data_IF_518768845157
#
_entry.id   IF_518768845157
#
_cell.length_a   1.000
_cell.length_b   1.000
_cell.length_c   1.000
_cell.angle_alpha   90.00
_cell.angle_beta   90.00
_cell.angle_gamma   90.00
#
_symmetry.space_group_name_H-M   'P 1'
#
loop_
_entity.id
_entity.type
_entity.pdbx_description
1 polymer ?
#
# COMPACT_ATOMS: atom_id res chain seq x y z
N UNK A 1 -5.54 -14.56 -21.85
CA UNK A 1 -4.26 -13.88 -21.30
C UNK A 1 -4.46 -14.97 -20.01
N UNK A 2 -2.80 -15.34 -19.62
CA UNK A 2 -2.60 -16.28 -18.41
C UNK A 2 -3.24 -15.14 -17.00
N UNK A 3 -4.25 -15.91 -16.57
CA UNK A 3 -4.60 -15.49 -14.91
C UNK A 3 -3.58 -15.73 -13.71
N UNK A 4 -2.17 -15.17 -13.43
CA UNK A 4 -1.68 -15.36 -12.22
C UNK A 4 -2.32 -15.45 -11.16
N UNK A 5 -2.57 -16.68 -10.59
CA UNK A 5 -3.06 -16.99 -8.97
C UNK A 5 -2.18 -16.84 -8.43
N UNK A 6 -1.86 -15.88 -6.98
CA UNK A 6 -1.42 -16.09 -6.15
C UNK A 6 -2.02 -15.66 -4.84
N UNK A 7 -1.37 -16.47 -4.01
CA UNK A 7 -2.05 -16.56 -2.49
C UNK A 7 -1.90 -15.02 -1.97
N UNK A 8 -0.89 -14.58 -1.99
CA UNK A 8 -0.35 -13.22 -2.07
C UNK A 8 0.09 -12.21 -3.19
N UNK A 9 0.22 -10.96 -2.64
CA UNK A 9 1.01 -9.94 -3.82
C UNK A 9 1.44 -8.83 -2.68
N UNK A 10 2.93 -8.59 -3.12
CA UNK A 10 3.59 -7.85 -2.16
C UNK A 10 4.04 -6.56 -3.42
N UNK A 11 3.35 -4.85 -2.85
CA UNK A 11 3.84 -4.09 -3.77
C UNK A 11 4.73 -3.12 -3.22
N UNK A 12 5.66 -3.19 -4.07
CA UNK A 12 6.66 -1.67 -3.63
C UNK A 12 6.54 -1.08 -5.01
N UNK A 13 5.67 -0.15 -5.35
CA UNK A 13 5.45 1.06 -6.27
C UNK A 13 6.96 1.75 -6.11
N UNK A 14 7.45 2.49 -7.22
CA UNK A 14 8.09 3.50 -7.15
C UNK A 14 8.00 4.50 -6.64
N UNK A 15 8.43 5.12 -5.42
CA UNK A 15 8.12 6.48 -4.61
C UNK A 15 8.41 7.73 -5.65
N UNK A 16 9.06 7.63 -6.75
CA UNK A 16 9.90 8.87 -7.47
C UNK A 16 11.23 9.51 -6.76
N UNK A 17 11.70 8.47 -5.87
CA UNK A 17 12.93 8.44 -5.10
C UNK A 17 13.30 9.68 -3.83
N UNK A 18 14.22 9.80 -4.07
CA UNK A 18 14.13 10.41 -2.34
C UNK A 18 13.69 11.81 -2.42
N UNK A 19 13.24 12.73 -3.45
CA UNK A 19 12.34 13.78 -3.56
C UNK A 19 11.02 13.32 -2.58
N UNK A 20 10.49 12.45 -2.28
CA UNK A 20 9.44 12.10 -1.30
C UNK A 20 9.42 12.58 -0.12
N UNK A 21 10.64 12.41 0.58
CA UNK A 21 10.73 13.63 1.44
C UNK A 21 11.28 14.56 1.81
N UNK A 22 10.75 15.71 0.67
CA UNK A 22 10.60 16.78 0.49
C UNK A 22 9.15 17.12 0.74
N UNK A 23 7.99 16.06 0.83
CA UNK A 23 6.54 16.48 0.95
C UNK A 23 5.99 16.15 2.62
N UNK A 24 5.23 16.94 3.00
CA UNK A 24 5.29 17.01 4.40
C UNK A 24 3.97 15.64 4.58
N UNK A 25 3.33 15.47 3.50
CA UNK A 25 2.09 14.37 3.15
C UNK A 25 2.63 14.08 1.63
N UNK A 26 2.85 12.29 1.73
CA UNK A 26 2.70 12.30 0.22
C UNK A 26 1.85 11.32 -0.41
N UNK A 27 0.77 11.85 -1.09
CA UNK A 27 -0.19 11.68 -1.96
C UNK A 27 -0.24 10.05 -2.68
N UNK A 28 -1.02 8.94 -2.09
CA UNK A 28 -1.21 7.91 -3.03
C UNK A 28 -1.88 8.06 -3.91
N UNK A 29 -2.53 9.08 -4.36
CA UNK A 29 -3.09 9.16 -6.14
C UNK A 29 -2.14 9.63 -6.75
N UNK A 30 -1.46 11.03 -6.49
CA UNK A 30 -0.94 11.76 -6.80
C UNK A 30 0.53 11.61 -7.05
N UNK A 31 1.37 11.34 -5.78
CA UNK A 31 2.39 11.15 -5.92
C UNK A 31 2.79 9.74 -6.59
N UNK A 32 2.50 8.61 -5.99
CA UNK A 32 2.81 7.43 -6.28
C UNK A 32 2.22 7.24 -7.73
N UNK A 33 3.29 6.22 -8.60
CA UNK A 33 3.08 6.21 -9.87
C UNK A 33 3.41 4.45 -9.69
N UNK A 34 2.45 3.59 -10.84
CA UNK A 34 1.39 3.70 -10.64
C UNK A 34 0.87 4.63 -9.56
N UNK A 35 -0.34 4.83 -9.98
CA UNK A 35 -1.77 5.65 -8.57
C UNK A 35 -2.03 3.90 -8.00
N UNK A 36 -2.48 4.74 -6.59
CA UNK A 36 -3.09 3.74 -5.64
C UNK A 36 -4.54 3.11 -6.50
N UNK A 37 -5.06 4.04 -7.14
CA UNK A 37 -5.99 3.45 -7.86
C UNK A 37 -5.86 2.45 -8.85
N UNK A 38 -4.79 3.05 -9.80
CA UNK A 38 -4.80 1.87 -10.77
C UNK A 38 -4.28 0.52 -10.18
N UNK A 39 -3.39 0.73 -9.15
CA UNK A 39 -2.92 -0.46 -8.40
C UNK A 39 -4.36 -1.41 -8.00
N UNK A 40 -5.24 -0.80 -7.05
CA UNK A 40 -5.91 -1.65 -6.40
C UNK A 40 -6.92 -1.97 -7.35
N UNK A 41 -7.36 -1.29 -8.68
CA UNK A 41 -8.02 -1.60 -10.12
C UNK A 41 -7.26 -2.96 -10.52
N UNK A 42 -6.32 -3.32 -10.66
CA UNK A 42 -5.65 -3.95 -11.11
C UNK A 42 -5.60 -5.22 -10.37
N UNK A 43 -5.75 -5.23 -9.11
CA UNK A 43 -5.19 -6.05 -8.34
C UNK A 43 -6.26 -6.96 -7.11
N UNK A 44 -7.94 -6.33 -7.16
CA UNK A 44 -8.61 -6.42 -6.73
C UNK A 44 -9.70 -8.03 -6.82
N UNK A 45 -8.97 -7.72 -8.65
CA UNK A 45 -9.59 -9.09 -9.42
C UNK A 45 -9.09 -10.53 -9.36
N UNK A 46 -7.74 -10.41 -8.28
CA UNK A 46 -7.17 -11.48 -8.47
C UNK A 46 -6.37 -12.33 -6.54
N UNK A 47 -6.25 -11.40 -6.15
CA UNK A 47 -5.89 -11.51 -4.52
C UNK A 47 -6.36 -10.88 -3.50
N UNK A 48 -6.35 -11.94 -2.48
CA UNK A 48 -7.19 -11.47 -1.25
C UNK A 48 -6.26 -10.82 0.03
N UNK A 49 -5.21 -11.00 -0.44
CA UNK A 49 -4.02 -10.96 0.62
C UNK A 49 -3.09 -10.13 0.28
N UNK A 50 -3.04 -9.03 0.71
CA UNK A 50 -1.80 -7.72 -0.20
C UNK A 50 -0.90 -7.30 1.23
N UNK A 51 0.34 -7.05 0.54
CA UNK A 51 0.88 -6.20 1.71
C UNK A 51 1.94 -5.03 0.56
N UNK A 52 1.65 -3.56 1.02
CA UNK A 52 1.72 -2.75 0.35
C UNK A 52 2.99 -1.59 1.11
N UNK A 53 4.02 -1.41 0.58
CA UNK A 53 5.00 -0.79 1.23
C UNK A 53 5.01 0.54 0.96
N UNK A 54 5.01 1.18 1.60
CA UNK A 54 4.94 2.72 1.03
C UNK A 54 6.05 3.65 1.89
N UNK A 55 6.45 5.18 1.41
CA UNK A 55 6.90 6.01 2.02
C UNK A 55 6.40 6.31 3.49
N UNK A 56 7.54 6.62 4.79
CA UNK A 56 6.80 7.24 5.85
C UNK A 56 5.78 8.33 6.14
N UNK A 57 5.64 8.98 5.05
CA UNK A 57 5.06 9.98 5.07
C UNK A 57 3.69 9.71 4.49
N UNK A 58 3.27 8.24 3.99
CA UNK A 58 2.34 8.64 2.78
C UNK A 58 0.62 8.85 3.48
N UNK A 59 0.08 9.41 2.64
CA UNK A 59 -1.83 10.13 3.40
C UNK A 59 -2.26 8.51 3.11
N UNK A 60 -2.60 7.97 4.29
CA UNK A 60 -3.76 7.01 4.83
C UNK A 60 -4.62 6.91 4.57
N UNK A 61 -5.79 8.28 4.36
CA UNK A 61 -7.19 8.53 3.64
C UNK A 61 -7.21 7.86 2.87
N UNK A 62 -6.53 7.64 1.82
CA UNK A 62 -6.85 6.46 0.94
C UNK A 62 -6.88 4.90 0.91
N UNK A 63 -5.71 4.45 1.83
CA UNK A 63 -6.03 3.20 2.20
C UNK A 63 -7.23 3.05 2.99
N UNK A 64 -7.80 3.84 3.96
CA UNK A 64 -8.94 3.55 4.58
C UNK A 64 -10.09 3.65 3.95
N UNK A 65 -10.11 4.60 2.87
CA UNK A 65 -11.31 4.01 1.66
C UNK A 65 -11.55 3.01 0.66
N UNK A 66 -9.82 2.58 0.62
CA UNK A 66 -9.91 1.28 -0.48
C UNK A 66 -10.39 0.27 0.58
N UNK A 67 -9.64 0.03 1.50
CA UNK A 67 -10.17 -1.33 2.91
C UNK A 67 -11.76 -1.13 3.04
N UNK A 68 -12.39 -0.09 3.48
CA UNK A 68 -13.74 0.07 3.59
C UNK A 68 -14.30 -0.60 1.92
N UNK A 69 -13.77 -0.50 0.91
CA UNK A 69 -14.82 -0.68 -0.13
C UNK A 69 -14.44 -2.18 -0.60
N UNK A 70 -12.63 -2.46 -0.32
CA UNK A 70 -12.50 -4.14 -0.89
C UNK A 70 -12.17 -4.86 -0.05
N UNK A 71 -12.38 -4.38 1.55
CA UNK A 71 -11.55 -5.34 2.67
C UNK A 71 -12.33 -5.27 3.85
N UNK A 72 -13.77 -5.06 3.97
CA UNK A 72 -14.58 -5.01 4.92
C UNK A 72 -14.08 -3.66 5.88
N UNK A 73 -13.05 -2.72 5.49
CA UNK A 73 -12.53 -1.93 6.28
C UNK A 73 -11.29 -1.78 7.00
N UNK A 74 -11.13 -3.58 7.07
CA UNK A 74 -10.26 -3.74 7.68
C UNK A 74 -9.01 -3.46 6.92
N UNK A 75 -7.75 -3.08 7.94
CA UNK A 75 -6.35 -2.93 7.40
C UNK A 75 -5.45 -2.87 8.38
N UNK A 76 -4.24 -3.08 8.18
CA UNK A 76 -3.09 -3.22 9.56
C UNK A 76 -2.02 -2.29 8.87
N UNK A 77 -1.08 -1.73 9.58
CA UNK A 77 -0.09 -0.66 9.18
C UNK A 77 0.81 -1.09 10.08
N UNK A 78 2.51 -1.83 9.50
CA UNK A 78 3.44 -1.96 9.97
C UNK A 78 4.63 -0.81 10.12
N UNK A 79 5.22 -0.33 11.16
CA UNK A 79 6.28 0.75 10.76
C UNK A 79 7.83 0.42 10.70
N UNK A 80 8.60 0.57 9.78
CA UNK A 80 9.67 -0.18 9.51
C UNK A 80 10.57 1.14 9.80
N UNK A 81 11.33 0.88 11.19
CA UNK A 81 12.64 1.64 11.48
C UNK A 81 14.13 0.78 10.94
N UNK A 82 14.80 1.74 11.08
CA UNK A 82 16.04 1.37 10.55
C UNK A 82 16.95 2.16 11.67
N UNK A 83 17.71 2.01 12.75
CA UNK A 83 18.31 2.71 13.44
C UNK A 83 17.61 3.35 14.42
N UNK A 84 16.16 3.48 14.58
CA UNK A 84 15.42 3.78 15.43
C UNK A 84 14.73 5.05 14.60
N UNK A 85 15.21 5.41 13.38
CA UNK A 85 14.42 6.14 12.86
C UNK A 85 13.43 5.35 11.65
N UNK A 86 12.04 5.90 11.34
CA UNK A 86 11.16 5.28 10.72
C UNK A 86 11.97 5.67 9.29
N UNK A 87 11.18 4.36 8.74
CA UNK A 87 12.13 5.04 7.12
C UNK A 87 10.48 4.68 5.96
N UNK A 88 9.66 3.94 6.57
CA UNK A 88 8.99 3.42 5.75
C UNK A 88 7.61 2.79 6.36
N UNK A 89 6.33 2.34 5.99
CA UNK A 89 5.14 1.83 6.31
C UNK A 89 4.74 0.65 5.58
N UNK A 90 4.13 -0.74 6.27
CA UNK A 90 3.77 -1.63 5.10
C UNK A 90 2.22 -1.76 5.88
N UNK A 91 1.43 -1.50 4.61
CA UNK A 91 0.30 -1.98 4.58
C UNK A 91 -0.05 -3.46 4.71
N UNK A 92 -0.74 -4.20 5.54
CA UNK A 92 -1.10 -5.35 4.68
C UNK A 92 -2.79 -5.43 4.98
N UNK A 93 -3.58 -6.00 4.12
CA UNK A 93 -5.41 -5.76 3.55
C UNK A 93 -5.54 -7.19 3.36
N UNK A 94 -6.82 -7.31 3.67
CA UNK A 94 -7.63 -8.79 3.58
C UNK A 94 -6.76 -9.54 4.25
N UNK A 95 -6.40 -11.13 3.82
CA UNK A 95 -6.32 -12.26 4.48
C UNK A 95 -4.51 -11.76 5.09
N UNK A 96 -3.38 -10.96 4.78
CA UNK A 96 -2.72 -10.67 5.13
C UNK A 96 -2.59 -9.44 6.43
N UNK A 97 -3.49 -9.77 7.47
CA UNK A 97 -4.04 -9.28 8.41
C UNK A 97 -3.76 -10.42 9.19
N UNK A 98 -3.38 -9.75 10.61
CA UNK A 98 -3.29 -10.57 11.72
C UNK A 98 -4.90 -10.45 12.62
N UNK A 99 -4.95 -11.80 13.02
CA UNK A 99 -6.55 -12.11 13.59
C UNK A 99 -6.42 -12.20 14.89
#
# INVERSE_FOLDING_TARGET
MKHVRADGVFLSPPWGGPSYIGKKVYSLENDLKPSINDLFSSMNMFCQSIALFLPRNSDMRSIKRFSKKYFDGKYESEKNYVENELKAITIYLGNATQK
#
